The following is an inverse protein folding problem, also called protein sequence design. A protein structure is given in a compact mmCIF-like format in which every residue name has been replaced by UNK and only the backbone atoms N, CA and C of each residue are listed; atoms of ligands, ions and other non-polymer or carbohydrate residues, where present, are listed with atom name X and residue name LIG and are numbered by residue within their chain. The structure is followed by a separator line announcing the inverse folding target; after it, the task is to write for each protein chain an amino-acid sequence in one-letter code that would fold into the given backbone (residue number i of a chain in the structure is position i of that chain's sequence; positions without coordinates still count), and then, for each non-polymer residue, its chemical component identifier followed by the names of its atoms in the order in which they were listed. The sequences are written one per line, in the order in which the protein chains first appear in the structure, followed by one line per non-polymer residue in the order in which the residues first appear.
data_IF_212143931251
#
_entry.id   IF_212143931251
#
_cell.length_a   1.000
_cell.length_b   1.000
_cell.length_c   1.000
_cell.angle_alpha   90.00
_cell.angle_beta   90.00
_cell.angle_gamma   90.00
#
_symmetry.space_group_name_H-M   'P 1'
#
loop_
_entity.id
_entity.type
_entity.pdbx_description
1 polymer ?
#
# COMPACT_ATOMS: atom_id res chain seq x y z
N UNK A 1 -19.14 4.38 4.17
CA UNK A 1 -17.56 4.92 4.69
C UNK A 1 -17.23 3.36 4.33
N UNK A 2 -16.22 2.69 3.98
CA UNK A 2 -15.78 1.45 4.34
C UNK A 2 -14.38 1.40 5.44
N UNK A 3 -13.49 2.44 5.24
CA UNK A 3 -12.83 2.49 5.89
C UNK A 3 -11.90 4.28 6.30
N UNK A 4 -11.47 4.46 7.05
CA UNK A 4 -10.94 5.08 7.93
C UNK A 4 -9.92 5.43 8.65
N UNK A 5 -8.55 6.11 8.62
CA UNK A 5 -7.73 6.35 9.42
C UNK A 5 -7.38 8.19 9.75
N UNK A 6 -6.64 8.33 10.54
CA UNK A 6 -6.24 9.66 11.03
C UNK A 6 -4.72 9.72 10.50
N UNK A 7 -3.52 10.04 10.92
CA UNK A 7 -2.22 10.34 10.88
C UNK A 7 -1.64 8.94 10.43
N UNK A 8 -1.13 8.49 9.23
CA UNK A 8 -0.60 7.59 8.76
C UNK A 8 -0.16 7.74 7.54
N UNK A 9 -0.34 6.24 6.76
CA UNK A 9 -0.17 5.95 4.95
C UNK A 9 -1.19 5.54 4.83
N UNK A 10 -1.84 6.21 3.49
CA UNK A 10 -2.50 5.26 2.26
C UNK A 10 -1.75 4.42 1.84
N UNK A 11 -1.57 3.33 1.63
CA UNK A 11 -0.75 2.24 0.61
C UNK A 11 -2.05 1.75 -0.53
N UNK A 12 -1.63 2.13 -1.50
CA UNK A 12 -2.19 1.48 -2.71
C UNK A 12 -1.12 0.14 -3.43
N UNK A 13 -1.99 -1.01 -3.08
CA UNK A 13 -1.12 -2.00 -3.41
C UNK A 13 -1.51 -2.62 -4.54
N UNK A 14 -0.65 -3.41 -5.90
CA UNK A 14 -0.81 -3.99 -6.82
C UNK A 14 -0.05 -5.37 -6.93
N UNK A 15 -0.45 -5.87 -7.38
CA UNK A 15 -0.26 -7.35 -6.93
C UNK A 15 0.37 -7.76 -8.19
N UNK A 16 1.15 -8.54 -8.91
CA UNK A 16 2.12 -8.65 -10.24
C UNK A 16 1.56 -10.47 -10.56
N UNK A 17 1.44 -11.07 -11.56
CA UNK A 17 1.45 -12.12 -11.91
C UNK A 17 2.87 -13.30 -10.93
N UNK A 18 3.67 -12.43 -11.03
CA UNK A 18 5.07 -13.37 -10.05
C UNK A 18 5.21 -13.25 -8.96
N UNK A 19 4.36 -12.36 -8.42
CA UNK A 19 4.36 -11.95 -6.79
C UNK A 19 3.95 -13.26 -6.16
N UNK A 20 4.98 -13.70 -4.91
CA UNK A 20 4.57 -14.85 -3.39
C UNK A 20 4.63 -13.87 -2.59
N UNK A 21 4.06 -14.63 -1.22
CA UNK A 21 3.80 -14.65 -0.22
C UNK A 21 5.22 -13.55 0.09
N UNK A 22 6.46 -13.85 0.11
CA UNK A 22 7.76 -13.28 0.22
C UNK A 22 7.28 -11.74 0.06
N UNK A 23 7.21 -11.30 -1.12
CA UNK A 23 7.18 -10.33 -1.84
C UNK A 23 5.93 -9.51 -0.50
N UNK A 24 4.93 -9.98 -0.47
CA UNK A 24 3.78 -9.31 0.82
C UNK A 24 4.80 -9.46 1.92
N UNK A 25 5.16 -9.96 2.35
CA UNK A 25 5.81 -9.86 4.07
C UNK A 25 7.41 -8.72 3.60
N UNK A 26 7.77 -8.78 2.36
CA UNK A 26 8.95 -7.74 2.05
C UNK A 26 8.49 -6.24 2.01
N UNK A 27 7.42 -6.14 1.86
CA UNK A 27 6.60 -4.57 1.19
C UNK A 27 6.35 -4.46 2.97
N UNK A 28 5.62 -5.16 3.44
CA UNK A 28 5.01 -5.01 4.87
C UNK A 28 6.09 -3.94 5.73
N UNK A 29 6.88 -4.90 5.41
CA UNK A 29 8.46 -4.91 6.88
C UNK A 29 8.86 -3.57 6.03
N UNK A 30 9.36 -3.09 5.04
CA UNK A 30 9.42 -2.15 4.34
C UNK A 30 8.81 -0.78 4.74
N UNK A 31 7.83 -0.88 4.26
CA UNK A 31 6.43 0.28 4.75
C UNK A 31 6.43 0.97 5.89
N UNK A 32 6.62 -0.30 6.98
CA UNK A 32 6.41 -0.14 8.24
C UNK A 32 7.55 0.48 9.05
N UNK A 33 9.12 0.09 8.03
CA UNK A 33 10.02 0.91 8.88
C UNK A 33 10.81 2.04 7.49
N UNK A 34 10.09 2.50 6.82
CA UNK A 34 10.43 3.45 5.88
C UNK A 34 10.76 5.07 7.18
N UNK A 35 11.42 5.31 6.75
CA UNK A 35 11.79 6.83 7.48
C UNK A 35 11.11 7.94 6.88
N UNK A 36 9.66 8.27 6.91
CA UNK A 36 9.54 9.25 6.20
C UNK A 36 8.65 10.04 6.62
N UNK A 37 8.57 10.09 8.24
CA UNK A 37 7.96 11.27 8.95
C UNK A 37 9.06 11.86 9.84
N UNK A 38 8.51 13.08 9.97
CA UNK A 38 9.48 13.87 10.13
C UNK A 38 9.61 14.14 12.00
N UNK A 39 10.72 14.08 12.34
CA UNK A 39 11.07 13.87 13.66
C UNK A 39 10.97 15.60 14.44
N UNK A 40 11.86 15.77 14.94
CA UNK A 40 11.50 17.18 16.37
C UNK A 40 12.50 18.48 15.03
N UNK A 41 13.05 17.97 14.54
CA UNK A 41 14.29 18.89 13.53
C UNK A 41 13.46 19.12 12.04
N UNK A 42 12.30 18.29 12.13
CA UNK A 42 11.51 18.61 10.96
C UNK A 42 12.16 17.52 9.37
N UNK A 43 13.42 16.67 9.96
CA UNK A 43 13.95 15.78 9.11
C UNK A 43 13.22 14.47 9.14
N UNK A 44 12.95 13.63 7.53
CA UNK A 44 12.52 12.47 7.73
C UNK A 44 13.44 11.41 8.35
N UNK A 45 12.92 10.90 9.58
CA UNK A 45 13.91 9.97 10.88
C UNK A 45 12.78 8.77 10.76
N UNK A 46 11.17 9.14 11.31
CA UNK A 46 10.43 7.90 11.88
C UNK A 46 9.91 7.22 10.79
N UNK A 47 9.61 6.29 11.39
CA UNK A 47 8.74 5.41 10.87
C UNK A 47 7.54 5.47 11.04
N UNK A 48 6.29 4.60 10.77
CA UNK A 48 5.18 4.78 11.01
C UNK A 48 4.96 3.50 12.60
N UNK A 49 5.63 2.73 12.83
CA UNK A 49 5.92 2.11 14.37
C UNK A 49 6.10 2.90 14.82
N UNK A 50 6.83 4.03 14.43
CA UNK A 50 7.63 5.43 15.96
C UNK A 50 6.46 5.92 15.71
N UNK A 51 5.96 6.26 15.57
CA UNK A 51 4.65 7.85 15.18
C UNK A 51 3.15 6.47 15.61
N UNK A 52 2.97 5.62 15.62
CA UNK A 52 2.31 4.90 15.93
C UNK A 52 1.11 5.60 15.28
N UNK A 53 1.42 5.38 13.73
CA UNK A 53 0.33 5.76 13.01
C UNK A 53 -0.30 4.63 12.71
N UNK A 54 -1.32 4.80 11.65
CA UNK A 54 -2.36 4.16 11.24
C UNK A 54 -2.18 3.92 9.74
N UNK A 55 -2.71 2.57 8.84
CA UNK A 55 -2.23 2.00 7.35
C UNK A 55 -3.63 2.29 7.15
N UNK A 56 -4.57 2.78 5.82
CA UNK A 56 -5.32 2.36 4.97
C UNK A 56 -4.55 1.89 3.85
N UNK A 57 -5.24 0.56 3.59
CA UNK A 57 -4.60 -0.20 2.49
C UNK A 57 -5.76 -0.58 1.27
N UNK A 58 -5.49 -0.18 0.14
CA UNK A 58 -6.33 -0.48 -1.08
C UNK A 58 -5.83 -0.98 -1.81
N UNK A 59 -6.65 -2.50 -1.98
CA UNK A 59 -6.21 -2.94 -3.39
C UNK A 59 -6.12 -1.92 -4.56
N UNK A 60 -5.16 -1.79 -5.68
CA UNK A 60 -4.90 -1.28 -6.89
C UNK A 60 -4.41 -1.61 -8.04
N UNK A 61 -4.87 -2.70 -8.50
CA UNK A 61 -4.37 -3.80 -9.93
C UNK A 61 -3.79 -2.77 -10.65
N UNK A 62 -4.40 -1.42 -11.37
CA UNK A 62 -4.13 -0.64 -12.31
C UNK A 62 -2.87 0.44 -11.95
N UNK A 63 -2.21 0.34 -10.94
CA UNK A 63 -0.82 0.07 -10.69
C UNK A 63 -0.07 -0.47 -11.56
N UNK A 64 -0.25 -1.53 -12.17
CA UNK A 64 0.48 -2.67 -13.06
C UNK A 64 0.30 -2.67 -14.62
N UNK A 65 -0.62 -0.97 -14.83
CA UNK A 65 -1.08 -0.53 -16.18
C UNK A 65 0.57 -0.14 -16.81
N UNK A 66 0.82 -0.87 -17.87
CA UNK A 66 1.29 -0.72 -19.23
C UNK A 66 0.64 0.39 -20.12
N UNK A 67 1.36 1.68 -20.47
CA UNK A 67 1.13 2.70 -20.76
C UNK A 67 1.85 3.01 -21.71
N UNK A 68 2.72 2.46 -22.78
CA UNK A 68 3.73 2.51 -23.59
C UNK A 68 3.36 2.07 -25.08
N UNK A 69 2.24 1.60 -25.05
CA UNK A 69 1.93 1.62 -26.40
C UNK A 69 0.51 2.42 -26.49
N UNK A 70 0.35 2.79 -27.62
CA UNK A 70 -1.15 2.88 -28.08
C UNK A 70 -2.16 3.89 -26.62
N UNK A 71 -3.01 4.01 -26.38
CA UNK A 71 -3.88 4.97 -25.49
C UNK A 71 -4.86 4.21 -24.43
N UNK A 72 -4.64 3.31 -24.97
CA UNK A 72 -5.18 2.08 -23.50
C UNK A 72 -4.43 1.30 -22.51
N UNK A 73 -4.17 1.91 -21.32
CA UNK A 73 -3.37 1.06 -20.23
C UNK A 73 -3.81 -0.82 -20.86
N UNK A 74 -2.81 -1.57 -20.81
CA UNK A 74 -2.38 -2.83 -20.51
C UNK A 74 -2.03 -3.48 -18.87
N UNK A 75 -3.33 -4.27 -18.84
CA UNK A 75 -2.93 -4.58 -17.06
C UNK A 75 -2.69 -6.32 -17.55
N UNK A 76 -1.95 -6.56 -18.95
CA UNK A 76 -1.48 -7.94 -18.69
C UNK A 76 -0.40 -8.42 -17.81
N UNK A 77 0.32 -7.67 -17.06
CA UNK A 77 1.00 -8.16 -16.04
C UNK A 77 0.58 -7.79 -14.63
N UNK A 78 -0.69 -7.60 -14.21
CA UNK A 78 -1.68 -8.28 -13.27
C UNK A 78 -2.11 -9.21 -12.82
N UNK A 79 -1.71 -9.88 -11.57
CA UNK A 79 -2.59 -10.90 -11.21
C UNK A 79 -3.95 -11.43 -11.19
N UNK A 80 -4.30 -12.07 -11.63
CA UNK A 80 -5.66 -12.53 -11.51
C UNK A 80 -6.15 -12.23 -9.86
N UNK A 81 -7.25 -12.25 -10.16
CA UNK A 81 -8.10 -11.47 -8.29
C UNK A 81 -7.89 -12.47 -7.73
N UNK A 82 -7.99 -13.98 -7.75
CA UNK A 82 -7.79 -14.41 -6.57
C UNK A 82 -6.33 -14.62 -5.76
N UNK A 83 -5.40 -14.85 -6.64
CA UNK A 83 -4.02 -14.49 -6.46
C UNK A 83 -3.74 -12.95 -5.25
N UNK A 84 -4.54 -12.01 -6.47
CA UNK A 84 -4.30 -10.21 -5.66
C UNK A 84 -5.42 -10.58 -4.58
N UNK A 85 -6.31 -10.74 -4.50
CA UNK A 85 -6.70 -11.43 -2.92
C UNK A 85 -5.95 -11.95 -2.03
N UNK A 86 -5.45 -12.80 -2.26
CA UNK A 86 -4.66 -14.02 -1.24
C UNK A 86 -3.45 -13.16 -0.56
N UNK A 87 -2.67 -11.88 -1.96
CA UNK A 87 -1.42 -11.68 -1.35
C UNK A 87 -2.09 -10.02 -0.77
N UNK A 88 -2.77 -9.60 -1.11
CA UNK A 88 -3.20 -8.49 -0.78
C UNK A 88 -3.63 -9.02 1.40
N UNK A 89 -4.50 -9.41 1.39
CA UNK A 89 -4.99 -9.98 2.87
C UNK A 89 -3.62 -10.50 3.54
N UNK A 90 -2.46 -11.25 3.42
CA UNK A 90 -1.12 -11.87 3.59
C UNK A 90 -0.71 -10.21 3.83
N UNK A 91 -0.36 -9.01 3.24
CA UNK A 91 -0.04 -8.16 3.33
C UNK A 91 0.10 -7.18 4.26
N UNK A 92 -1.77 -6.92 4.80
CA UNK A 92 -2.52 -6.66 5.47
C UNK A 92 -2.33 -7.44 6.65
N UNK A 93 -2.78 -8.56 6.79
CA UNK A 93 -2.19 -9.35 7.81
C UNK A 93 -0.88 -9.32 8.81
N UNK A 94 -0.22 -8.82 8.25
CA UNK A 94 1.59 -9.32 8.14
C UNK A 94 1.74 -7.66 8.90
N UNK A 95 0.88 -6.86 8.41
CA UNK A 95 1.23 -5.36 9.07
C UNK A 95 0.47 -5.57 10.23
N UNK A 96 -0.94 -6.11 9.74
CA UNK A 96 -1.85 -5.90 11.78
C UNK A 96 -0.99 -6.76 12.86
N UNK A 97 0.22 -8.03 12.58
CA UNK A 97 0.47 -8.32 13.75
C UNK A 97 1.54 -7.69 14.08
N UNK A 98 2.31 -6.68 13.72
CA UNK A 98 2.77 -5.69 14.47
C UNK A 98 2.38 -4.39 15.32
N UNK A 99 0.81 -4.95 15.64
CA UNK A 99 0.00 -3.88 16.30
C UNK A 99 -0.38 -2.36 15.80
N UNK A 100 -0.02 -2.45 14.49
CA UNK A 100 -0.56 -0.79 13.30
C UNK A 100 -2.16 -1.61 13.06
N UNK A 101 -3.04 -0.57 13.53
CA UNK A 101 -4.24 -0.24 12.95
C UNK A 101 -4.14 -0.21 11.43
N UNK A 102 -5.11 -1.51 10.80
CA UNK A 102 -5.22 -1.37 9.17
C UNK A 102 -6.73 -1.10 9.04
N UNK A 103 -7.08 -0.09 7.93
CA UNK A 103 -8.34 -0.40 7.82
C UNK A 103 -8.06 -0.77 6.47
N UNK A 104 -9.11 -1.08 5.38
CA UNK A 104 -8.81 -1.64 4.03
C UNK A 104 -10.57 -1.32 3.56
N UNK A 105 -10.25 -1.20 2.26
CA UNK A 105 -11.27 -0.73 1.13
C UNK A 105 -12.32 -1.99 1.09
N UNK A 106 -12.96 -1.90 0.05
CA UNK A 106 -13.49 -3.14 -0.27
C UNK A 106 -13.03 -3.45 -1.62
N UNK A 107 -12.16 -4.94 -1.67
CA UNK A 107 -11.76 -5.76 -3.16
C UNK A 107 -12.81 -5.48 -4.30
N UNK A 108 -11.92 -4.57 -4.98
CA UNK A 108 -12.54 -4.57 -6.57
C UNK A 108 -13.81 -3.97 -6.50
N UNK A 109 -14.04 -3.05 -5.23
CA UNK A 109 -15.54 -1.99 -5.75
C UNK A 109 -14.92 -1.00 -5.95
N UNK A 110 -16.08 -0.17 -6.99
CA UNK A 110 -15.62 1.08 -6.75
C UNK A 110 -15.56 2.15 -5.93
N UNK A 111 -14.72 2.76 -5.42
CA UNK A 111 -14.74 3.37 -4.68
C UNK A 111 -13.91 4.99 -4.43
N UNK A 112 -14.45 6.14 -3.61
CA UNK A 112 -13.84 7.19 -3.64
C UNK A 112 -12.42 7.32 -2.41
N UNK A 113 -11.44 7.19 -3.07
CA UNK A 113 -10.01 7.60 -1.89
C UNK A 113 -10.18 9.46 -1.47
N UNK A 114 -10.93 9.67 -0.49
CA UNK A 114 -9.93 10.95 -0.24
C UNK A 114 -8.98 11.02 0.77
N UNK A 115 -8.27 11.95 0.83
CA UNK A 115 -7.17 12.26 1.67
C UNK A 115 -6.28 13.07 1.32
N UNK A 116 -5.47 14.23 2.75
CA UNK A 116 -4.78 14.65 2.80
C UNK A 116 -3.33 14.51 2.51
N UNK A 117 -2.55 15.16 1.86
CA UNK A 117 -1.17 14.37 1.39
C UNK A 117 -0.20 15.47 1.89
N UNK A 118 -0.21 15.02 3.41
CA UNK A 118 0.65 16.29 4.19
C UNK A 118 1.89 16.05 3.84
N UNK A 119 2.33 16.95 3.37
CA UNK A 119 4.23 16.93 3.32
C UNK A 119 4.26 17.87 1.82
N UNK A 120 4.03 17.69 0.73
CA UNK A 120 3.32 16.08 0.54
C UNK A 120 4.55 15.09 0.01
N UNK A 121 4.19 14.10 0.87
CA UNK A 121 5.58 12.78 0.40
C UNK A 121 4.55 11.56 -0.32
N UNK A 122 4.86 10.98 -1.42
CA UNK A 122 4.45 9.92 -2.18
C UNK A 122 6.03 8.94 -2.56
N UNK A 123 5.92 7.85 -2.47
CA UNK A 123 6.79 7.34 -2.64
C UNK A 123 6.48 5.83 -3.83
N UNK A 124 6.80 5.56 -4.52
CA UNK A 124 6.69 4.03 -4.93
C UNK A 124 7.59 2.70 -4.59
N UNK A 125 6.80 2.11 -4.44
CA UNK A 125 7.98 0.94 -3.88
C UNK A 125 7.75 -0.38 -4.68
N UNK A 126 9.07 -1.33 -5.10
CA UNK A 126 8.70 -2.38 -5.81
C UNK A 126 9.57 -3.34 -4.66
N UNK A 127 8.74 -5.00 -4.89
CA UNK A 127 9.58 -5.72 -4.02
C UNK A 127 10.33 -6.13 -5.27
N UNK A 128 11.76 -7.10 -4.64
CA UNK A 128 13.12 -6.99 -5.92
C UNK A 128 12.56 -8.36 -6.62
#
# INVERSE_FOLDING_TARGET
MVGRIGQGLLVLLGVAKGDRAEDADYLANKILNLRIFEDEDGKMNRSLLEIGGELLAVSQFTLLADCRKGRRPSFIAAAEPGKATELYEKFVERVRQTGVAVQTGRFRAMMEVALINDGPVTIIIESP
#
